data_IF_335259632530
#
_entry.id   IF_335259632530
#
_cell.length_a   1.000
_cell.length_b   1.000
_cell.length_c   1.000
_cell.angle_alpha   90.00
_cell.angle_beta   90.00
_cell.angle_gamma   90.00
#
_symmetry.space_group_name_H-M   'P 1'
#
loop_
_entity.id
_entity.type
_entity.pdbx_description
1 polymer ?
#
# COMPACT_ATOMS: atom_id res chain seq x y z
N UNK A 1 -12.25 6.31 -7.26
CA UNK A 1 -11.29 5.20 -5.98
C UNK A 1 -10.70 5.81 -4.98
N UNK A 2 -10.79 5.57 -3.85
CA UNK A 2 -10.15 6.63 -2.32
C UNK A 2 -8.73 5.57 -2.52
N UNK A 3 -7.34 6.14 -2.02
CA UNK A 3 -6.14 5.31 -1.65
C UNK A 3 -6.11 6.12 -0.36
N UNK A 4 -5.95 5.33 0.73
CA UNK A 4 -5.19 5.38 2.03
C UNK A 4 -4.22 5.22 2.21
N UNK A 5 -2.99 5.93 2.51
CA UNK A 5 -1.85 5.53 2.69
C UNK A 5 -1.26 5.68 4.17
N UNK A 6 -2.03 6.26 4.39
CA UNK A 6 -2.12 7.07 6.56
C UNK A 6 -2.14 5.71 7.15
N UNK A 7 -1.00 5.98 8.44
CA UNK A 7 -1.53 4.73 9.02
C UNK A 7 -1.23 5.56 10.92
N UNK A 8 -2.48 5.57 11.67
CA UNK A 8 -2.15 5.98 13.03
C UNK A 8 -2.49 5.37 14.06
N UNK A 9 -1.81 5.29 15.16
CA UNK A 9 -1.84 4.14 16.68
C UNK A 9 -3.43 4.09 16.40
N UNK A 10 -4.02 2.55 17.33
CA UNK A 10 -5.30 2.30 16.87
C UNK A 10 -6.26 1.29 15.29
N UNK A 11 -4.99 1.81 14.35
CA UNK A 11 -5.39 1.06 12.99
C UNK A 11 -6.05 1.92 11.87
N UNK A 12 -5.82 3.38 12.05
CA UNK A 12 -6.81 4.59 11.41
C UNK A 12 -5.83 5.07 10.51
N UNK A 13 -6.62 5.36 9.34
CA UNK A 13 -5.37 5.77 7.76
C UNK A 13 -6.40 7.70 8.10
N UNK A 14 -5.90 8.03 6.49
CA UNK A 14 -5.87 9.67 6.92
C UNK A 14 -7.49 9.55 6.31
N UNK A 15 -8.36 9.38 6.17
CA UNK A 15 -9.69 9.08 5.63
C UNK A 15 -10.48 8.71 6.15
N UNK A 16 -11.66 9.14 6.31
CA UNK A 16 -12.48 8.42 7.49
C UNK A 16 -13.75 7.83 5.97
N UNK A 17 -13.77 6.09 6.50
CA UNK A 17 -14.44 5.48 5.73
C UNK A 17 -15.58 5.12 5.76
N UNK A 18 -16.43 5.80 6.73
CA UNK A 18 -18.06 5.20 7.00
C UNK A 18 -18.66 6.22 5.75
N UNK A 19 -18.66 7.32 5.70
CA UNK A 19 -19.08 8.28 4.26
C UNK A 19 -18.82 8.19 3.24
N UNK A 20 -17.80 7.32 2.94
CA UNK A 20 -17.20 6.88 1.98
C UNK A 20 -17.86 5.33 1.17
N UNK A 21 -18.06 4.56 1.49
CA UNK A 21 -18.58 3.01 1.56
C UNK A 21 -19.47 3.20 0.11
N UNK A 22 -20.66 4.48 0.26
CA UNK A 22 -21.29 3.84 -0.77
C UNK A 22 -21.21 5.01 -1.89
N UNK A 23 -19.79 6.01 -2.05
CA UNK A 23 -20.02 7.15 -2.69
C UNK A 23 -18.62 6.42 -4.01
N UNK A 24 -17.78 5.68 -3.39
CA UNK A 24 -16.69 5.02 -4.11
C UNK A 24 -16.82 4.07 -4.67
N UNK A 25 -15.93 3.46 -5.76
CA UNK A 25 -16.41 2.23 -6.44
C UNK A 25 -15.22 1.45 -5.71
N UNK A 26 -14.21 1.68 -5.16
CA UNK A 26 -12.89 1.15 -4.09
C UNK A 26 -12.13 1.84 -3.62
N UNK A 27 -12.09 1.34 -2.52
CA UNK A 27 -11.19 2.01 -1.50
C UNK A 27 -10.00 0.44 -0.84
N UNK A 28 -9.30 1.72 -0.20
CA UNK A 28 -7.78 0.90 0.37
C UNK A 28 -8.33 0.49 2.10
N UNK A 29 -8.41 -0.75 2.54
CA UNK A 29 -8.53 -0.13 3.69
C UNK A 29 -7.82 0.02 4.70
N UNK A 30 -7.80 0.55 5.75
CA UNK A 30 -6.50 0.83 7.02
C UNK A 30 -7.11 0.38 8.34
N UNK A 31 -6.42 -0.65 8.88
CA UNK A 31 -4.78 -1.63 8.24
C UNK A 31 -5.51 -2.27 7.46
N UNK A 32 -4.22 -2.96 6.40
CA UNK A 32 -4.45 -4.06 5.51
C UNK A 32 -4.17 -3.81 3.41
N UNK A 33 -4.24 -2.04 3.50
CA UNK A 33 -4.33 -1.71 1.85
C UNK A 33 -3.10 -1.64 1.89
N UNK A 34 -2.46 0.04 1.96
CA UNK A 34 -1.26 0.31 1.11
C UNK A 34 -0.13 -0.04 2.09
N UNK A 35 -0.40 -0.53 3.57
CA UNK A 35 1.06 -0.89 4.52
C UNK A 35 1.41 -2.23 3.75
N UNK A 36 1.23 -3.55 3.80
CA UNK A 36 1.44 -5.03 3.14
C UNK A 36 2.25 -4.31 1.90
N UNK A 37 1.64 -3.63 1.00
CA UNK A 37 1.97 -3.58 -0.57
C UNK A 37 3.24 -2.77 -0.48
N UNK A 38 3.40 -2.05 0.38
CA UNK A 38 4.77 -0.55 0.49
C UNK A 38 5.91 -1.87 0.77
N UNK A 39 5.92 -2.67 1.79
CA UNK A 39 6.56 -3.77 2.23
C UNK A 39 7.10 -4.91 1.12
N UNK A 40 5.85 -5.18 0.29
CA UNK A 40 6.04 -5.74 -0.46
C UNK A 40 6.92 -5.39 -2.07
N UNK A 41 6.16 -4.19 -2.31
CA UNK A 41 7.19 -3.46 -3.52
C UNK A 41 8.62 -2.82 -3.33
N UNK A 42 9.03 -3.11 -2.12
CA UNK A 42 9.98 -2.81 -1.34
C UNK A 42 11.18 -4.32 -2.14
N UNK A 43 10.64 -5.09 -1.17
CA UNK A 43 10.78 -6.37 -1.53
C UNK A 43 11.21 -6.82 -2.99
N UNK A 44 9.98 -6.69 -3.75
CA UNK A 44 10.35 -6.83 -5.07
C UNK A 44 11.54 -5.59 -5.77
N UNK A 45 11.63 -5.03 -5.86
CA UNK A 45 12.21 -3.60 -6.11
C UNK A 45 13.99 -4.62 -5.57
N UNK A 46 13.83 -4.36 -4.56
CA UNK A 46 15.06 -5.17 -4.18
C UNK A 46 15.57 -6.80 -4.45
N UNK A 47 14.95 -7.63 -5.24
CA UNK A 47 14.68 -8.49 -5.71
C UNK A 47 15.05 -8.16 -7.63
N UNK A 48 14.45 -7.66 -7.90
CA UNK A 48 14.85 -6.94 -9.62
C UNK A 48 15.92 -6.49 -9.54
N UNK A 49 16.67 -5.48 -8.45
CA UNK A 49 17.94 -5.07 -8.71
C UNK A 49 19.09 -6.23 -8.36
N UNK A 50 18.70 -6.96 -7.78
CA UNK A 50 19.76 -8.27 -7.30
C UNK A 50 20.25 -9.24 -8.68
N UNK A 51 18.81 -9.13 -9.39
CA UNK A 51 18.69 -10.08 -10.99
C UNK A 51 19.09 -9.08 -12.17
N UNK A 52 19.10 -8.00 -12.01
CA UNK A 52 19.94 -6.84 -13.02
C UNK A 52 21.25 -6.61 -12.36
N UNK A 53 21.84 -7.06 -11.56
CA UNK A 53 23.24 -6.74 -10.88
C UNK A 53 23.95 -7.97 -11.70
N UNK A 54 23.23 -9.31 -10.79
CA UNK A 54 23.97 -10.25 -11.75
C UNK A 54 24.17 -10.35 -13.27
N UNK A 55 22.89 -10.22 -14.31
CA UNK A 55 22.72 -10.24 -15.65
C UNK A 55 23.91 -9.03 -15.74
N UNK A 56 24.01 -7.96 -15.41
CA UNK A 56 25.03 -7.21 -15.70
C UNK A 56 26.63 -7.03 -15.40
N UNK A 57 26.76 -8.63 -15.58
CA UNK A 57 28.07 -8.87 -15.22
C UNK A 57 28.82 -9.78 -16.14
#
# INVERSE_FOLDING_TARGET
MVVDAGYHPGGVGDIELAPLIDRVAAYTPVPGGVGPMTINTLIYQSVASGEKSLLNK
#
